data_IF_494144941754
#
_entry.id   IF_494144941754
#
_cell.length_a   1.000
_cell.length_b   1.000
_cell.length_c   1.000
_cell.angle_alpha   90.00
_cell.angle_beta   90.00
_cell.angle_gamma   90.00
#
_symmetry.space_group_name_H-M   'P 1'
#
loop_
_entity.id
_entity.type
_entity.pdbx_description
1 polymer ?
#
# COMPACT_ATOMS: atom_id res chain seq x y z
N UNK A 1 7.53 15.05 5.05
CA UNK A 1 8.07 14.16 5.80
C UNK A 1 8.07 12.68 5.78
N UNK A 2 8.67 11.66 5.10
CA UNK A 2 8.97 10.57 5.30
C UNK A 2 9.14 10.16 5.96
N UNK A 3 9.00 8.97 6.91
CA UNK A 3 9.95 8.43 8.43
C UNK A 3 9.47 7.02 8.34
N UNK A 4 10.30 6.18 8.35
CA UNK A 4 10.61 4.92 8.27
C UNK A 4 10.02 4.87 9.78
N UNK A 5 9.19 3.92 10.08
CA UNK A 5 8.68 3.52 11.47
C UNK A 5 9.20 2.42 12.11
N UNK A 6 9.60 2.29 13.27
CA UNK A 6 10.01 0.53 13.60
C UNK A 6 9.28 0.25 14.72
N UNK A 7 8.67 1.07 15.76
CA UNK A 7 7.73 0.91 16.76
C UNK A 7 6.61 0.11 16.65
N UNK A 8 6.68 -0.77 16.88
CA UNK A 8 5.36 -1.98 17.34
C UNK A 8 3.89 -1.55 17.07
N UNK A 9 4.02 -0.98 18.19
CA UNK A 9 2.63 0.05 18.79
C UNK A 9 2.29 1.13 17.66
N UNK A 10 3.55 1.81 17.48
CA UNK A 10 3.17 3.26 16.60
C UNK A 10 2.59 2.79 15.29
N UNK A 11 3.30 2.07 14.75
CA UNK A 11 2.99 0.94 13.47
C UNK A 11 1.25 0.86 13.65
N UNK A 12 0.97 -0.01 14.36
CA UNK A 12 -0.57 -0.24 14.89
C UNK A 12 -1.27 1.18 14.76
N UNK A 13 -1.01 1.93 15.71
CA UNK A 13 -1.67 3.50 15.91
C UNK A 13 -1.67 4.07 14.66
N UNK A 14 -0.67 4.18 13.95
CA UNK A 14 -0.87 5.00 12.43
C UNK A 14 -1.74 4.07 11.53
N UNK A 15 -1.47 2.97 11.62
CA UNK A 15 -2.59 2.16 10.29
C UNK A 15 -3.81 1.90 10.94
N UNK A 16 -4.56 2.10 11.89
CA UNK A 16 -5.70 2.52 12.39
C UNK A 16 -6.46 3.46 12.27
N UNK A 17 -5.26 4.63 12.54
CA UNK A 17 -5.62 6.21 12.44
C UNK A 17 -6.44 6.06 10.81
N UNK A 18 -5.55 5.83 9.47
CA UNK A 18 -5.85 5.98 8.35
C UNK A 18 -6.91 4.73 7.98
N UNK A 19 -6.39 4.05 8.29
CA UNK A 19 -7.57 3.09 7.68
C UNK A 19 -9.04 3.22 8.39
N UNK A 20 -9.24 3.33 9.19
CA UNK A 20 -10.52 3.43 10.02
C UNK A 20 -10.76 4.66 9.08
N UNK A 21 -10.59 5.96 9.12
CA UNK A 21 -10.66 7.29 8.17
C UNK A 21 -10.96 6.84 6.91
N UNK A 22 -10.30 5.81 6.61
CA UNK A 22 -10.27 5.67 4.81
C UNK A 22 -11.74 4.19 4.97
N UNK A 23 -12.66 4.11 5.59
CA UNK A 23 -13.46 3.07 5.97
C UNK A 23 -14.41 2.71 4.66
N UNK A 24 -14.83 3.78 4.21
CA UNK A 24 -15.16 3.41 2.72
C UNK A 24 -14.49 2.81 1.42
N UNK A 25 -13.06 2.30 1.79
CA UNK A 25 -12.46 1.60 1.13
C UNK A 25 -11.91 0.14 1.37
N UNK A 26 -12.31 0.09 3.02
CA UNK A 26 -12.21 -1.35 3.46
C UNK A 26 -13.47 -0.71 4.92
N UNK A 27 -14.41 -1.27 3.69
CA UNK A 27 -15.55 -1.61 4.48
C UNK A 27 -15.89 -3.01 5.17
N UNK A 28 -14.79 -4.00 5.14
CA UNK A 28 -14.72 -5.31 5.66
C UNK A 28 -13.61 -5.07 7.13
N UNK A 29 -14.38 -4.89 8.21
CA UNK A 29 -13.83 -4.42 9.43
C UNK A 29 -12.62 -5.85 9.90
N UNK A 30 -12.86 -7.23 9.56
CA UNK A 30 -12.26 -8.09 9.59
C UNK A 30 -10.45 -8.04 8.86
N UNK A 31 -10.69 -7.59 7.41
CA UNK A 31 -9.58 -7.36 6.76
C UNK A 31 -8.59 -6.27 7.07
N UNK A 32 -9.51 -5.25 7.30
CA UNK A 32 -8.34 -3.78 8.30
C UNK A 32 -7.78 -4.15 9.56
N UNK A 33 -8.80 -4.90 10.25
CA UNK A 33 -8.51 -5.71 11.44
C UNK A 33 -6.71 -6.61 10.97
N UNK A 34 -6.83 -7.25 10.40
CA UNK A 34 -5.50 -8.34 10.08
C UNK A 34 -4.68 -7.12 9.60
N UNK A 35 -5.21 -5.93 8.95
CA UNK A 35 -4.09 -5.44 8.24
C UNK A 35 -3.43 -4.61 9.27
N UNK A 36 -4.00 -4.38 10.24
CA UNK A 36 -3.59 -3.23 11.47
C UNK A 36 -2.19 -4.47 12.24
N UNK A 37 -2.88 -5.67 12.25
CA UNK A 37 -2.32 -6.68 13.37
C UNK A 37 -0.92 -7.03 12.64
N UNK A 38 -1.46 -6.86 11.65
CA UNK A 38 0.01 -7.46 10.28
C UNK A 38 1.08 -6.91 10.07
N UNK A 39 0.72 -5.33 10.29
CA UNK A 39 1.46 -4.00 10.16
C UNK A 39 2.96 -4.29 10.55
N UNK A 40 2.58 -4.72 12.20
CA UNK A 40 3.78 -4.58 13.00
C UNK A 40 5.37 -5.33 12.73
N UNK A 41 4.87 -6.19 11.57
CA UNK A 41 5.82 -7.20 11.18
C UNK A 41 6.45 -6.89 9.84
N UNK A 42 5.99 -5.89 9.14
CA UNK A 42 6.17 -5.11 7.95
C UNK A 42 7.02 -3.84 8.25
N UNK A 43 7.84 -3.85 6.91
CA UNK A 43 8.38 -2.38 7.07
C UNK A 43 7.79 -1.37 6.67
N UNK A 44 7.56 -0.11 7.47
CA UNK A 44 6.77 0.72 7.71
C UNK A 44 6.48 2.15 7.56
N UNK A 45 6.58 3.13 6.33
CA UNK A 45 6.46 4.26 6.34
C UNK A 45 5.40 4.84 6.60
N UNK A 46 5.74 6.45 7.34
CA UNK A 46 4.89 7.32 7.84
C UNK A 46 4.68 8.71 7.05
N UNK A 47 3.80 9.15 6.39
CA UNK A 47 4.01 10.40 5.68
C UNK A 47 3.20 11.23 7.06
N UNK A 48 4.09 11.95 7.85
CA UNK A 48 4.04 13.14 8.19
C UNK A 48 3.73 14.84 7.47
N UNK A 49 2.50 15.45 8.09
CA UNK A 49 2.58 16.78 7.86
C UNK A 49 1.98 17.52 8.93
N UNK A 50 2.17 18.30 9.67
CA UNK A 50 1.78 19.52 10.28
C UNK A 50 1.57 19.11 11.41
N UNK A 51 2.40 18.11 11.99
CA UNK A 51 2.84 17.13 13.10
C UNK A 51 1.72 16.36 13.40
N UNK A 52 1.08 15.76 11.86
CA UNK A 52 0.11 14.53 12.27
C UNK A 52 0.57 13.79 11.34
N UNK A 53 0.26 12.19 11.69
CA UNK A 53 0.80 11.04 10.35
C UNK A 53 -0.61 11.22 9.63
N UNK A 54 0.05 11.44 8.36
CA UNK A 54 -1.08 11.80 7.41
C UNK A 54 -1.56 10.27 6.68
N UNK A 55 -0.38 9.84 6.36
CA UNK A 55 -0.50 8.31 5.34
C UNK A 55 0.52 7.60 6.31
N UNK A 56 0.45 5.96 5.28
CA UNK A 56 1.58 5.20 5.82
C UNK A 56 1.61 4.51 4.10
N UNK A 57 2.65 3.38 4.38
CA UNK A 57 2.41 2.43 3.28
C UNK A 57 3.73 1.65 3.68
N UNK A 58 3.30 -0.04 3.86
CA UNK A 58 3.57 -1.47 4.20
C UNK A 58 3.84 -1.61 2.94
N UNK A 59 5.58 -2.14 3.22
CA UNK A 59 6.16 -3.80 2.18
C UNK A 59 6.17 -4.93 3.12
N UNK A 60 5.62 -5.89 2.90
CA UNK A 60 5.88 -6.97 2.70
C UNK A 60 6.79 -7.81 2.01
N UNK A 61 7.66 -8.74 2.76
CA UNK A 61 8.94 -9.79 1.62
C UNK A 61 7.47 -10.76 1.39
N UNK A 62 7.59 -11.04 0.10
CA UNK A 62 6.39 -12.43 -0.55
C UNK A 62 6.90 -13.72 -1.09
N UNK A 63 8.67 -13.23 -1.51
CA UNK A 63 9.93 -13.69 -2.11
C UNK A 63 10.92 -13.53 -1.53
N UNK A 64 12.01 -14.87 -1.86
CA UNK A 64 13.12 -13.96 -1.44
C UNK A 64 13.58 -12.96 -2.32
N UNK A 65 13.37 -12.50 -3.42
CA UNK A 65 13.79 -10.91 -4.37
C UNK A 65 12.30 -10.50 -4.25
N UNK A 66 11.23 -10.69 -3.94
CA UNK A 66 9.85 -9.72 -3.96
C UNK A 66 9.27 -9.37 -2.66
N UNK A 67 9.30 -7.92 -2.67
CA UNK A 67 8.20 -7.25 -1.58
C UNK A 67 7.09 -6.74 -1.98
N UNK A 68 6.30 -6.44 -1.64
CA UNK A 68 4.62 -6.06 -2.10
C UNK A 68 4.56 -4.97 -1.03
N UNK A 69 3.85 -4.16 -1.83
CA UNK A 69 3.20 -3.27 -1.15
C UNK A 69 1.62 -3.66 -0.52
N UNK A 70 1.94 -4.09 0.45
CA UNK A 70 0.45 -4.34 1.12
C UNK A 70 -0.30 -3.86 1.85
N UNK A 71 -0.23 -2.68 1.47
CA UNK A 71 -1.13 -1.78 2.26
C UNK A 71 -0.65 -0.31 1.90
N UNK A 72 -1.47 0.51 1.90
CA UNK A 72 -1.20 2.72 1.80
C UNK A 72 -2.60 2.94 1.82
N UNK A 73 -2.56 3.94 2.93
CA UNK A 73 -3.50 5.17 2.81
C UNK A 73 -2.95 6.62 2.91
N UNK A 74 -3.62 7.35 2.44
CA UNK A 74 -3.29 8.40 2.76
C UNK A 74 -4.73 9.60 3.28
N UNK A 75 -4.96 9.98 4.45
CA UNK A 75 -6.16 10.73 4.95
C UNK A 75 -6.88 11.82 3.86
N UNK A 76 -8.22 11.74 3.70
CA UNK A 76 -8.53 12.92 2.23
C UNK A 76 -8.34 14.00 2.71
N UNK A 77 -8.00 14.75 3.71
CA UNK A 77 -7.69 16.22 3.60
C UNK A 77 -6.53 16.08 3.05
N UNK A 78 -5.37 15.62 2.93
CA UNK A 78 -4.17 15.25 2.20
C UNK A 78 -4.29 14.52 0.99
N UNK A 79 -4.74 14.30 0.51
CA UNK A 79 -5.37 13.88 -0.92
C UNK A 79 -4.86 15.45 -2.05
N UNK A 80 -4.20 14.93 -3.25
CA UNK A 80 -3.18 15.33 -3.77
C UNK A 80 -2.84 16.54 -3.34
N UNK A 81 -1.62 16.20 -2.41
CA UNK A 81 -0.07 16.87 -1.93
C UNK A 81 0.57 15.61 -2.30
N UNK A 82 0.69 15.29 -2.60
CA UNK A 82 1.80 14.00 -3.31
C UNK A 82 2.15 13.11 -2.32
N UNK A 83 1.57 13.05 -1.17
CA UNK A 83 2.20 12.03 -0.41
C UNK A 83 2.15 10.69 -0.64
N UNK A 84 1.59 10.48 -1.64
CA UNK A 84 0.95 8.51 -2.01
C UNK A 84 2.34 8.69 -2.42
N UNK A 85 2.94 9.49 -3.51
CA UNK A 85 4.12 9.30 -4.44
C UNK A 85 5.07 9.18 -3.65
N UNK A 86 5.20 10.26 -2.62
CA UNK A 86 6.41 10.45 -1.38
C UNK A 86 6.38 9.20 -0.81
N UNK A 87 6.06 8.56 -0.30
CA UNK A 87 5.99 7.09 0.47
C UNK A 87 6.27 6.05 -0.71
N UNK A 88 5.60 6.29 -1.92
CA UNK A 88 6.26 5.54 -2.78
C UNK A 88 7.57 4.96 -3.37
N UNK A 89 8.10 6.04 -3.90
CA UNK A 89 9.11 6.63 -3.72
C UNK A 89 9.81 6.01 -2.54
N UNK A 90 9.90 6.20 -1.43
CA UNK A 90 10.76 6.28 -0.31
C UNK A 90 10.48 4.58 -0.19
N UNK A 91 9.31 4.03 -0.54
CA UNK A 91 9.42 2.22 -0.48
C UNK A 91 10.56 1.72 -1.73
N UNK A 92 10.32 2.46 -2.95
CA UNK A 92 10.96 2.17 -3.60
C UNK A 92 12.67 1.79 -3.89
N UNK A 93 13.26 3.14 -3.03
CA UNK A 93 14.28 3.13 -2.80
C UNK A 93 14.69 2.44 -1.69
N UNK A 94 13.85 2.18 -0.46
CA UNK A 94 14.34 1.27 0.63
C UNK A 94 14.12 -0.17 -0.25
N UNK A 95 13.16 -0.68 -0.86
CA UNK A 95 13.29 -2.54 -1.48
C UNK A 95 14.99 -2.53 -1.99
N UNK A 96 15.14 -1.36 -2.79
CA UNK A 96 16.02 -1.80 -3.98
C UNK A 96 17.36 -1.66 -2.97
N UNK A 97 17.57 -0.90 -1.76
CA UNK A 97 18.74 -0.71 -1.09
C UNK A 97 18.89 -1.94 -0.01
N UNK A 98 17.53 -2.83 0.06
CA UNK A 98 17.66 -4.19 0.53
C UNK A 98 17.56 -5.34 0.21
N UNK A 99 17.89 -5.15 -1.26
CA UNK A 99 18.39 -6.22 -2.69
C UNK A 99 17.20 -6.92 -2.97
N UNK A 100 16.07 -6.68 -2.92
CA UNK A 100 15.07 -6.95 -3.81
C UNK A 100 15.06 -6.36 -5.33
N UNK A 101 14.58 -7.55 -6.06
CA UNK A 101 14.71 -7.36 -7.27
C UNK A 101 13.34 -7.05 -8.22
N UNK A 102 12.53 -7.15 -7.01
CA UNK A 102 11.08 -6.71 -7.29
C UNK A 102 9.66 -6.11 -6.88
N UNK A 103 9.05 -5.09 -6.65
CA UNK A 103 8.07 -5.21 -5.78
C UNK A 103 6.76 -5.35 -6.66
N UNK A 104 5.62 -5.67 -6.07
CA UNK A 104 4.59 -6.75 -6.80
C UNK A 104 3.31 -5.11 -5.45
N UNK A 105 2.27 -5.25 -6.16
CA UNK A 105 0.91 -4.40 -5.60
C UNK A 105 -0.11 -5.18 -6.35
N UNK A 106 -1.19 -5.66 -5.07
CA UNK A 106 -2.55 -6.25 -5.55
C UNK A 106 -3.53 -5.16 -5.41
N UNK A 107 -4.66 -5.26 -6.58
CA UNK A 107 -5.89 -4.09 -5.86
C UNK A 107 -7.02 -5.03 -7.00
N UNK A 108 -8.34 -4.53 -6.99
CA UNK A 108 -9.42 -4.76 -8.17
C UNK A 108 -8.90 -4.47 -9.29
N UNK A 109 -9.11 -5.30 -10.32
CA UNK A 109 -8.87 -4.91 -11.49
C UNK A 109 -9.37 -3.66 -12.73
N UNK A 110 -9.33 -2.93 -13.43
CA UNK A 110 -9.74 -2.04 -13.67
C UNK A 110 -10.87 -2.01 -13.92
N UNK A 111 -11.76 -1.23 -13.58
CA UNK A 111 -13.70 -1.54 -14.95
C UNK A 111 -14.82 -1.70 -13.86
N UNK A 112 -14.13 -2.29 -12.17
CA UNK A 112 -15.05 -2.68 -11.30
C UNK A 112 -15.67 -1.65 -10.85
N UNK A 113 -14.90 -1.17 -10.02
CA UNK A 113 -15.27 0.03 -8.90
C UNK A 113 -14.59 1.13 -9.51
N UNK A 114 -15.00 2.18 -9.42
CA UNK A 114 -14.55 3.52 -9.42
C UNK A 114 -13.32 4.04 -8.88
N UNK A 115 -13.22 3.58 -7.30
CA UNK A 115 -12.52 4.51 -6.68
C UNK A 115 -11.03 3.10 -6.81
N UNK A 116 -10.88 2.22 -6.89
CA UNK A 116 -10.17 1.13 -7.72
C UNK A 116 -9.64 1.39 -8.84
N UNK A 117 -10.25 2.12 -9.79
CA UNK A 117 -9.95 2.60 -10.95
C UNK A 117 -9.07 3.65 -11.27
N UNK A 118 -8.89 4.27 -9.80
CA UNK A 118 -7.83 5.57 -9.77
C UNK A 118 -6.84 5.29 -8.84
N UNK A 119 -6.86 3.73 -7.83
CA UNK A 119 -5.51 3.74 -7.08
C UNK A 119 -5.25 2.38 -8.37
N UNK A 120 -5.36 1.95 -9.40
CA UNK A 120 -5.33 1.31 -10.56
C UNK A 120 -4.47 2.23 -11.38
N UNK A 121 -4.89 3.69 -11.57
CA UNK A 121 -4.24 4.42 -11.72
C UNK A 121 -3.06 5.52 -11.65
N UNK A 122 -2.90 5.36 -10.34
CA UNK A 122 -1.87 5.73 -9.49
C UNK A 122 -0.64 4.46 -9.67
N UNK A 123 -0.84 3.14 -9.41
CA UNK A 123 0.26 2.48 -9.56
C UNK A 123 0.66 1.96 -10.66
N UNK A 124 -0.02 2.85 -12.16
CA UNK A 124 0.45 2.73 -13.47
C UNK A 124 1.73 4.15 -13.81
N UNK A 125 0.92 4.81 -12.89
CA UNK A 125 1.89 6.38 -13.18
C UNK A 125 3.03 6.10 -12.17
N UNK A 126 2.92 5.09 -11.13
CA UNK A 126 4.25 4.76 -10.82
C UNK A 126 5.11 3.97 -11.21
N UNK A 127 4.92 3.36 -12.58
CA UNK A 127 5.74 2.44 -13.25
C UNK A 127 5.27 1.17 -13.06
N UNK A 128 4.37 0.52 -12.33
CA UNK A 128 4.23 -1.09 -12.48
C UNK A 128 3.67 -1.37 -13.71
N UNK A 129 3.54 -2.53 -14.26
CA UNK A 129 3.09 -3.01 -14.95
C UNK A 129 2.08 -4.23 -14.91
N UNK A 130 1.07 -4.69 -15.46
CA UNK A 130 0.13 -5.58 -15.42
C UNK A 130 1.12 -6.74 -15.51
N UNK A 131 0.94 -7.98 -14.57
CA UNK A 131 1.11 -8.64 -14.45
C UNK A 131 0.48 -10.01 -15.14
N UNK A 132 -0.69 -10.10 -13.79
CA UNK A 132 -1.78 -11.36 -14.74
C UNK A 132 -2.90 -10.71 -13.09
N UNK A 133 -4.06 -11.24 -13.75
CA UNK A 133 -5.35 -11.28 -12.66
C UNK A 133 -5.56 -12.81 -12.51
N UNK A 134 -6.13 -12.54 -10.88
CA UNK A 134 -6.39 -14.13 -10.46
C UNK A 134 -7.52 -13.79 -9.80
N UNK A 135 -8.35 -14.46 -9.97
CA UNK A 135 -10.27 -14.92 -9.65
C UNK A 135 -10.28 -14.88 -8.40
N UNK A 136 -8.96 -16.01 -8.48
CA UNK A 136 -9.42 -17.05 -6.50
C UNK A 136 -8.92 -16.41 -6.10
N UNK A 137 -8.19 -15.20 -5.64
CA UNK A 137 -8.00 -14.69 -4.46
C UNK A 137 -8.63 -13.68 -3.62
N UNK A 138 -10.09 -13.36 -4.64
CA UNK A 138 -10.69 -12.41 -3.79
C UNK A 138 -12.66 -12.89 -4.30
N UNK A 139 -12.25 -14.37 -5.19
CA UNK A 139 -13.50 -14.55 -5.97
C UNK A 139 -13.90 -13.91 -6.91
N UNK A 140 -15.05 -14.32 -7.91
CA UNK A 140 -14.64 -13.80 -9.01
C UNK A 140 -15.82 -11.83 -9.42
N UNK A 141 -16.08 -11.82 -8.50
CA UNK A 141 -16.48 -10.17 -8.29
C UNK A 141 -15.24 -9.25 -8.27
N UNK A 142 -14.75 -10.11 -7.56
CA UNK A 142 -13.24 -8.76 -7.33
C UNK A 142 -11.85 -9.29 -7.87
N UNK A 143 -12.01 -9.77 -9.15
CA UNK A 143 -10.69 -9.91 -9.92
C UNK A 143 -9.65 -9.10 -9.60
N UNK A 144 -8.47 -9.82 -9.27
CA UNK A 144 -7.18 -9.40 -8.17
C UNK A 144 -6.21 -9.31 -9.54
N UNK A 145 -6.03 -7.90 -9.90
CA UNK A 145 -5.09 -7.66 -10.66
C UNK A 145 -3.74 -7.36 -9.76
N UNK A 146 -2.86 -8.22 -10.44
CA UNK A 146 -1.31 -7.92 -9.58
C UNK A 146 -0.76 -7.12 -10.97
N UNK A 147 0.20 -6.19 -10.06
CA UNK A 147 1.47 -5.43 -11.06
C UNK A 147 2.47 -5.83 -10.14
N UNK A 148 3.26 -5.84 -11.40
CA UNK A 148 4.73 -5.72 -10.76
C UNK A 148 5.88 -4.31 -11.40
N UNK A 149 7.01 -4.34 -10.79
CA UNK A 149 8.18 -3.48 -11.35
C UNK A 149 9.11 -4.19 -10.89
N UNK A 150 10.22 -4.22 -11.51
CA UNK A 150 11.42 -4.49 -11.37
C UNK A 150 12.20 -3.49 -10.78
N UNK A 151 12.88 -3.70 -9.78
CA UNK A 151 14.08 -2.47 -8.98
C UNK A 151 15.18 -2.58 -9.54
N UNK A 152 16.11 -1.79 -9.78
CA UNK A 152 17.13 -1.45 -10.22
C UNK A 152 18.33 -0.82 -9.10
#
# INVERSE_FOLDING_TARGET
>A
MIERIKDRELKQKIARKVLEALHDWFEVDESREKYISDCADWIFLAAKEDGEYAGFLCLKETGRETVELAVMGVLKEYHRKGLGRALFEEAKKIATEEGYSFMQVKTVKMGVYEDYDRTNRFYLSCGFKELEVINEIWGDENPCQIYIMALD
#
